data_IF_315695238272
#
_entry.id   IF_315695238272
#
_cell.length_a   1.000
_cell.length_b   1.000
_cell.length_c   1.000
_cell.angle_alpha   90.00
_cell.angle_beta   90.00
_cell.angle_gamma   90.00
#
_symmetry.space_group_name_H-M   'P 1'
#
loop_
_entity.id
_entity.type
_entity.pdbx_description
1 polymer ?
#
# COMPACT_ATOMS: atom_id res chain seq x y z
N UNK A 1 3.87 -4.79 -12.23
CA UNK A 1 2.65 -4.12 -13.22
C UNK A 1 2.38 -5.08 -13.92
N UNK A 2 1.83 -6.58 -13.84
CA UNK A 2 1.38 -7.15 -14.00
C UNK A 2 -0.33 -7.23 -13.78
N UNK A 3 -0.51 -6.94 -12.63
CA UNK A 3 -1.75 -6.55 -12.40
C UNK A 3 -1.93 -5.30 -12.70
N UNK A 4 -1.50 -4.19 -12.54
CA UNK A 4 -2.67 -2.83 -13.26
C UNK A 4 -2.52 -3.28 -14.81
N UNK A 5 -1.08 -3.59 -15.70
CA UNK A 5 -1.48 -4.56 -17.27
C UNK A 5 -3.00 -5.35 -17.32
N UNK A 6 -3.54 -6.60 -16.62
CA UNK A 6 -4.16 -6.97 -16.98
C UNK A 6 -5.82 -6.31 -16.12
N UNK A 7 -5.63 -5.30 -15.29
CA UNK A 7 -6.54 -4.58 -15.05
C UNK A 7 -7.09 -3.92 -16.22
N UNK A 8 -5.79 -2.57 -16.78
CA UNK A 8 -6.51 -1.87 -17.67
C UNK A 8 -6.85 -2.04 -18.71
N UNK A 9 -6.43 -3.95 -19.23
CA UNK A 9 -7.20 -4.44 -20.08
C UNK A 9 -8.82 -5.17 -19.92
N UNK A 10 -9.37 -5.28 -18.89
CA UNK A 10 -10.78 -5.44 -18.42
C UNK A 10 -11.28 -4.32 -18.49
N UNK A 11 -10.92 -3.11 -17.46
CA UNK A 11 -11.41 -1.66 -17.86
C UNK A 11 -10.33 -0.70 -17.48
N UNK A 12 -10.70 0.25 -18.83
CA UNK A 12 -9.99 1.22 -19.03
C UNK A 12 -9.86 2.42 -18.06
N UNK A 13 -10.60 2.75 -16.93
CA UNK A 13 -11.23 3.55 -15.84
C UNK A 13 -11.02 2.80 -14.57
N UNK A 14 -9.86 2.38 -14.47
CA UNK A 14 -9.40 1.73 -13.04
C UNK A 14 -8.95 2.19 -12.08
N UNK A 15 -9.28 2.54 -11.09
CA UNK A 15 -8.48 3.31 -9.56
C UNK A 15 -7.91 2.56 -8.82
N UNK A 16 -6.23 3.27 -9.55
CA UNK A 16 -5.38 2.60 -8.80
C UNK A 16 -4.69 3.50 -7.45
N UNK A 17 -4.81 3.20 -6.44
CA UNK A 17 -3.81 3.73 -5.11
C UNK A 17 -2.16 3.22 -5.16
N UNK A 18 -1.88 4.03 -4.33
CA UNK A 18 -0.26 4.32 -3.76
C UNK A 18 -0.47 4.82 -2.39
N UNK A 19 0.18 3.86 -1.24
CA UNK A 19 0.90 4.53 0.19
C UNK A 19 2.43 4.83 0.07
N UNK A 20 2.35 6.57 -0.26
CA UNK A 20 3.82 7.25 0.11
C UNK A 20 3.97 6.79 1.69
N UNK A 21 5.43 6.31 1.74
CA UNK A 21 5.79 6.65 3.26
C UNK A 21 6.51 7.60 3.16
N UNK A 22 6.76 8.55 2.31
CA UNK A 22 7.74 9.17 2.00
C UNK A 22 9.59 8.98 2.68
N UNK A 23 9.52 7.46 2.19
CA UNK A 23 10.54 6.92 2.52
C UNK A 23 10.95 5.57 1.52
N UNK A 24 9.97 6.31 0.10
CA UNK A 24 10.44 5.27 -1.04
C UNK A 24 11.71 5.59 -1.32
N UNK A 25 11.95 4.89 -2.20
CA UNK A 25 13.31 4.87 -3.09
C UNK A 25 13.03 5.49 -4.40
N UNK A 26 13.96 7.07 -4.89
CA UNK A 26 13.48 7.54 -6.04
C UNK A 26 12.96 6.84 -6.73
N UNK A 27 13.55 5.66 -7.75
CA UNK A 27 13.18 4.91 -8.54
C UNK A 27 11.67 4.91 -8.46
N UNK A 28 11.26 4.19 -7.73
CA UNK A 28 9.65 4.07 -7.10
C UNK A 28 9.05 5.35 -7.45
N UNK A 29 9.40 6.74 -7.36
CA UNK A 29 8.88 7.49 -7.38
C UNK A 29 8.54 7.73 -9.31
N UNK A 30 10.15 7.27 -9.80
CA UNK A 30 10.24 7.79 -11.57
C UNK A 30 9.53 6.39 -11.81
N UNK A 31 9.04 5.38 -11.74
CA UNK A 31 8.26 3.93 -11.80
C UNK A 31 6.91 4.75 -11.71
N UNK A 32 6.59 4.94 -10.90
CA UNK A 32 5.27 5.99 -10.61
C UNK A 32 4.78 6.43 -11.59
N UNK A 33 5.56 7.61 -12.77
CA UNK A 33 5.66 8.34 -13.33
C UNK A 33 5.22 7.41 -14.70
N UNK A 34 6.15 6.45 -14.93
CA UNK A 34 6.24 5.65 -15.76
C UNK A 34 5.22 4.89 -16.61
N UNK A 35 4.52 4.29 -15.04
CA UNK A 35 3.33 3.67 -15.24
C UNK A 35 1.62 4.57 -15.40
N UNK A 36 1.96 5.79 -14.81
CA UNK A 36 0.83 6.43 -15.34
C UNK A 36 1.09 7.23 -16.82
N UNK A 37 1.98 7.56 -17.15
CA UNK A 37 2.15 7.56 -18.57
C UNK A 37 1.65 6.29 -19.70
N UNK A 38 2.29 5.34 -19.04
CA UNK A 38 1.76 4.02 -20.02
C UNK A 38 0.62 3.68 -20.30
N UNK A 39 0.25 3.59 -19.10
CA UNK A 39 -1.36 3.16 -18.80
C UNK A 39 -2.52 4.24 -19.19
N UNK A 40 -2.01 5.55 -19.24
CA UNK A 40 -3.17 6.92 -18.69
C UNK A 40 -3.85 6.59 -17.77
N UNK A 41 -3.37 6.46 -16.64
CA UNK A 41 -3.96 6.23 -15.41
C UNK A 41 -3.82 7.22 -14.34
N UNK A 42 -4.32 7.75 -13.18
CA UNK A 42 -4.14 8.14 -12.23
C UNK A 42 -3.96 7.13 -11.65
N UNK A 43 -2.52 7.13 -10.69
CA UNK A 43 -2.14 6.84 -9.33
C UNK A 43 -3.00 7.98 -8.12
N UNK A 44 -3.38 7.43 -7.17
CA UNK A 44 -4.03 7.87 -6.02
C UNK A 44 -2.72 8.21 -5.15
N UNK A 45 -2.39 9.39 -4.35
CA UNK A 45 -1.17 9.24 -3.76
C UNK A 45 -2.00 9.07 -2.21
N UNK A 46 -1.63 8.45 -1.18
CA UNK A 46 -2.15 8.34 0.12
C UNK A 46 -0.45 8.86 0.74
N UNK A 47 -0.20 9.74 1.34
CA UNK A 47 0.63 10.02 2.81
C UNK A 47 0.47 9.79 3.79
N UNK A 48 0.93 9.70 4.85
CA UNK A 48 1.01 9.72 6.42
C UNK A 48 0.70 11.32 6.73
N UNK A 49 -0.04 11.32 8.22
CA UNK A 49 -0.04 12.31 8.46
C UNK A 49 0.72 13.29 9.22
N UNK A 50 0.80 13.98 9.28
CA UNK A 50 2.08 15.02 9.68
C UNK A 50 2.40 15.17 11.30
N UNK A 51 0.66 15.27 11.92
CA UNK A 51 0.83 15.15 12.63
C UNK A 51 0.86 13.88 14.03
N UNK A 52 1.31 12.78 13.11
CA UNK A 52 1.65 11.41 13.56
C UNK A 52 3.17 11.37 13.16
N UNK A 53 3.43 11.94 12.15
CA UNK A 53 4.80 11.11 11.46
C UNK A 53 6.07 12.30 12.36
N UNK A 54 5.59 13.67 12.60
CA UNK A 54 6.38 14.73 13.14
C UNK A 54 6.73 14.24 15.01
N UNK A 55 5.48 13.95 15.79
CA UNK A 55 6.09 13.41 16.76
C UNK A 55 7.08 12.21 16.66
N UNK A 56 6.61 11.69 16.84
CA UNK A 56 7.53 10.15 15.94
C UNK A 56 8.78 10.45 16.02
N UNK A 57 9.09 11.03 14.62
CA UNK A 57 10.75 11.54 13.94
C UNK A 57 11.29 12.24 15.28
N UNK A 58 10.79 13.05 15.62
CA UNK A 58 10.95 14.01 16.80
C UNK A 58 11.80 13.25 17.94
N UNK A 59 10.48 12.38 18.65
CA UNK A 59 11.19 11.50 19.76
C UNK A 59 12.09 10.50 19.43
N UNK A 60 12.21 9.80 18.38
CA UNK A 60 12.40 8.37 18.19
C UNK A 60 13.57 8.56 17.00
N UNK A 61 13.76 9.50 16.13
CA UNK A 61 14.61 9.35 15.24
C UNK A 61 14.20 9.45 13.66
N UNK A 62 14.62 9.41 12.96
CA UNK A 62 13.67 9.40 11.68
C UNK A 62 14.29 7.88 10.79
N UNK A 63 14.92 7.01 11.79
CA UNK A 63 15.43 6.00 11.36
C UNK A 63 15.16 4.76 12.35
N UNK A 64 14.63 5.20 12.85
CA UNK A 64 13.60 3.94 14.41
C UNK A 64 13.91 2.39 14.47
N UNK A 65 13.16 2.52 12.96
CA UNK A 65 12.88 1.34 12.74
C UNK A 65 13.68 -0.17 12.18
N UNK A 66 15.12 0.69 12.42
CA UNK A 66 16.32 0.06 12.76
C UNK A 66 16.61 -0.63 14.66
N UNK A 67 16.06 0.45 15.06
CA UNK A 67 15.87 0.17 16.80
C UNK A 67 15.97 -0.79 17.57
N UNK A 68 14.36 -1.26 16.99
CA UNK A 68 13.82 -2.25 17.31
C UNK A 68 12.35 -2.69 16.51
N UNK A 69 12.11 -3.88 17.11
CA UNK A 69 10.92 -4.54 16.30
C UNK A 69 9.61 -3.58 16.56
N UNK A 70 9.50 -3.40 17.74
CA UNK A 70 8.40 -2.38 18.09
C UNK A 70 8.46 -0.69 17.70
N UNK A 71 9.50 -0.30 17.49
CA UNK A 71 10.04 1.28 16.37
C UNK A 71 9.49 0.79 14.92
N UNK A 72 9.82 -0.05 14.64
CA UNK A 72 9.52 -0.69 13.30
C UNK A 72 7.72 -1.09 12.78
N UNK A 73 7.42 -1.30 14.10
CA UNK A 73 5.81 -1.52 13.75
C UNK A 73 5.60 -0.50 14.23
N UNK A 74 6.21 0.62 14.60
CA UNK A 74 5.00 1.99 14.99
C UNK A 74 5.57 3.22 13.68
N UNK A 75 6.89 2.83 13.26
CA UNK A 75 6.66 3.59 11.99
C UNK A 75 6.21 3.34 11.10
N UNK A 76 5.75 1.71 10.78
CA UNK A 76 4.99 0.91 9.22
C UNK A 76 3.38 1.73 9.82
N UNK A 77 3.23 1.47 11.29
CA UNK A 77 1.51 2.11 11.20
C UNK A 77 1.48 3.09 11.23
N UNK A 78 2.40 4.07 11.30
CA UNK A 78 2.48 5.50 11.30
C UNK A 78 1.99 5.67 9.51
N UNK A 79 2.76 4.93 8.85
CA UNK A 79 3.45 5.71 7.60
C UNK A 79 3.14 4.87 6.78
N UNK A 80 2.13 3.90 6.92
CA UNK A 80 1.49 2.73 5.87
C UNK A 80 0.25 2.64 6.29
N UNK A 81 0.56 1.85 7.67
CA UNK A 81 -1.04 1.29 7.90
C UNK A 81 -2.57 2.01 8.06
N UNK A 82 -2.07 2.78 8.69
CA UNK A 82 -3.16 4.23 9.01
C UNK A 82 -3.46 5.07 7.55
N UNK A 83 -2.57 4.80 6.51
CA UNK A 83 -2.90 6.14 5.35
C UNK A 83 -3.36 4.93 4.55
N UNK A 84 -3.72 3.18 4.69
CA UNK A 84 -4.31 2.57 3.99
C UNK A 84 -5.36 2.20 4.52
N UNK A 85 -5.73 2.58 5.70
CA UNK A 85 -7.20 2.22 6.15
C UNK A 85 -7.69 3.96 5.57
N UNK A 86 -7.51 4.94 5.28
CA UNK A 86 -7.96 5.59 4.44
C UNK A 86 -8.05 5.65 2.94
N UNK A 87 -7.28 4.90 2.49
CA UNK A 87 -7.05 4.63 1.73
C UNK A 87 -8.45 3.48 1.04
N UNK A 88 -9.09 2.82 2.01
CA UNK A 88 -9.97 1.82 1.82
C UNK A 88 -10.97 2.18 2.29
N UNK A 89 -11.34 3.28 2.96
CA UNK A 89 -12.79 3.97 3.37
C UNK A 89 -13.53 4.20 2.36
N UNK A 90 -14.98 3.46 2.63
CA UNK A 90 -15.67 3.34 1.89
C UNK A 90 -15.44 2.43 0.46
N UNK A 91 -15.02 1.44 0.36
CA UNK A 91 -14.75 0.65 -0.88
C UNK A 91 -15.82 -0.47 -0.43
N UNK A 92 -15.91 -1.45 -0.92
CA UNK A 92 -16.74 -2.75 -1.18
C UNK A 92 -15.37 -4.14 -1.28
N UNK A 93 -14.69 -3.57 -2.09
CA UNK A 93 -13.27 -4.51 -2.70
C UNK A 93 -12.24 -3.68 -2.44
N UNK A 94 -11.36 -4.25 -2.97
CA UNK A 94 -9.89 -4.06 -3.01
C UNK A 94 -8.99 -5.52 -3.86
N UNK A 95 -7.91 -5.18 -4.69
CA UNK A 95 -7.11 -5.93 -5.29
C UNK A 95 -5.81 -5.52 -5.23
N UNK A 96 -4.87 -6.81 -4.53
CA UNK A 96 -3.57 -6.52 -4.27
C UNK A 96 -2.93 -7.52 -4.80
N UNK A 97 -1.70 -7.52 -5.37
CA UNK A 97 -0.94 -8.61 -5.97
C UNK A 97 0.50 -9.26 -4.93
N UNK A 98 -0.47 -9.87 -4.03
CA UNK A 98 0.03 -11.13 -2.91
C UNK A 98 0.03 -12.24 -4.31
N UNK A 99 0.89 -13.08 -3.96
CA UNK A 99 1.58 -14.57 -4.26
C UNK A 99 1.92 -15.43 -3.34
N UNK A 100 1.84 -16.69 -3.39
CA UNK A 100 1.86 -17.59 -2.49
C UNK A 100 3.33 -17.67 -1.78
N UNK A 101 4.37 -17.78 -3.38
CA UNK A 101 5.72 -18.05 -3.53
C UNK A 101 6.19 -16.84 -2.77
N UNK A 102 5.83 -15.75 -2.49
CA UNK A 102 6.42 -14.66 -1.33
C UNK A 102 6.66 -14.52 -0.35
N UNK A 103 6.94 -16.31 0.26
CA UNK A 103 7.28 -16.51 1.59
C UNK A 103 6.15 -17.42 2.30
N UNK A 104 6.38 -18.15 3.40
CA UNK A 104 6.38 -19.19 3.87
C UNK A 104 4.70 -18.45 4.68
N UNK A 105 4.63 -17.05 5.31
CA UNK A 105 3.53 -16.46 5.43
C UNK A 105 2.45 -16.31 4.63
N UNK A 106 2.55 -16.47 3.10
CA UNK A 106 1.39 -16.37 2.18
C UNK A 106 0.97 -17.55 1.51
N UNK A 107 1.33 -18.77 2.21
CA UNK A 107 1.54 -20.18 1.43
C UNK A 107 -0.44 -19.83 1.37
N UNK A 108 -0.82 -19.70 2.42
CA UNK A 108 -2.40 -19.76 2.67
C UNK A 108 -3.06 -18.85 1.83
N UNK A 109 -2.56 -17.64 1.25
CA UNK A 109 -3.99 -16.78 0.54
C UNK A 109 -4.49 -17.62 -0.10
N UNK A 110 -5.80 -16.80 -0.18
CA UNK A 110 -6.83 -16.96 -0.93
C UNK A 110 -7.41 -16.09 -1.69
N UNK A 111 -7.62 -16.47 -3.04
CA UNK A 111 -7.70 -15.94 -4.50
C UNK A 111 -9.03 -15.06 -4.33
N UNK A 112 -9.70 -14.60 -3.06
CA UNK A 112 -10.83 -14.07 -2.62
C UNK A 112 -10.70 -14.44 -1.20
N UNK A 113 -10.98 -13.28 -0.50
CA UNK A 113 -11.02 -13.30 0.93
C UNK A 113 -11.91 -11.76 1.79
N UNK A 114 -12.39 -12.47 2.68
CA UNK A 114 -12.61 -11.19 3.35
C UNK A 114 -11.75 -10.33 4.66
N UNK A 115 -11.41 -9.16 4.52
CA UNK A 115 -10.12 -8.56 5.16
C UNK A 115 -10.94 -7.90 6.58
N UNK A 116 -10.93 -8.90 7.58
CA UNK A 116 -11.40 -7.98 8.91
C UNK A 116 -10.80 -7.10 9.76
N UNK A 117 -9.72 -7.29 9.08
CA UNK A 117 -8.60 -5.58 9.69
C UNK A 117 -9.43 -4.47 8.99
N UNK A 118 -9.67 -4.83 7.28
CA UNK A 118 -10.71 -3.11 7.12
C UNK A 118 -11.80 -3.04 7.11
N UNK A 119 -12.70 -3.39 8.06
CA UNK A 119 -13.74 -3.66 7.60
C UNK A 119 -15.10 -4.74 6.93
N UNK A 120 -14.14 -5.79 7.07
CA UNK A 120 -14.79 -6.54 5.96
C UNK A 120 -14.58 -6.70 4.66
N UNK A 121 -13.69 -5.97 4.15
CA UNK A 121 -13.78 -5.54 2.29
C UNK A 121 -13.55 -7.30 1.96
N UNK A 122 -13.74 -7.06 0.62
CA UNK A 122 -13.55 -8.23 -0.37
C UNK A 122 -12.20 -7.74 -0.74
N UNK A 123 -11.00 -8.73 -0.56
CA UNK A 123 -9.52 -8.96 -0.84
C UNK A 123 -9.48 -9.85 -1.87
N UNK A 124 -9.05 -9.19 -2.62
CA UNK A 124 -8.57 -10.33 -3.96
C UNK A 124 -7.05 -10.17 -4.85
N UNK A 125 -6.51 -11.24 -4.39
CA UNK A 125 -4.91 -11.84 -5.10
C UNK A 125 -5.23 -12.59 -6.20
N UNK A 126 -5.27 -11.81 -7.32
CA UNK A 126 -5.64 -12.69 -8.86
C UNK A 126 -4.34 -13.89 -8.98
#
# INVERSE_FOLDING_TARGET
>A
MVLIDMASKVKADIRVFTIDTGRLHQETYAFMDQVRKHYGIDIQVYFPDLLQVEPMVSTQGANLFYDSVASRTTCCNVRKVTPLRRALEGLDAWVVGLSRDQGESRRGIRKVEKDYEHDGLVKISP
#
